data_IF_656858637929
#
_entry.id   IF_656858637929
#
_cell.length_a   1.000
_cell.length_b   1.000
_cell.length_c   1.000
_cell.angle_alpha   90.00
_cell.angle_beta   90.00
_cell.angle_gamma   90.00
#
_symmetry.space_group_name_H-M   'P 1'
#
loop_
_entity.id
_entity.type
_entity.pdbx_description
1 polymer ?
#
# COMPACT_ATOMS: atom_id res chain seq x y z
N UNK A 1 -7.85 14.98 -11.47
CA UNK A 1 -6.27 14.37 -12.39
C UNK A 1 -6.30 13.67 -11.21
N UNK A 2 -5.88 12.32 -12.01
CA UNK A 2 -5.85 10.96 -11.04
C UNK A 2 -4.25 11.65 -10.20
N UNK A 3 -4.07 11.24 -8.82
CA UNK A 3 -2.78 11.33 -8.26
C UNK A 3 -1.70 10.21 -8.58
N UNK A 4 -0.69 10.33 -7.73
CA UNK A 4 0.43 10.05 -8.11
C UNK A 4 0.32 8.30 -7.94
N UNK A 5 0.82 7.07 -8.55
CA UNK A 5 0.57 6.14 -8.25
C UNK A 5 2.43 4.95 -8.22
N UNK A 6 2.65 5.08 -6.99
CA UNK A 6 3.90 4.87 -6.79
C UNK A 6 4.31 2.69 -6.36
N UNK A 7 5.00 2.48 -7.54
CA UNK A 7 5.52 1.22 -6.97
C UNK A 7 6.72 0.91 -6.51
N UNK A 8 7.16 0.49 -5.08
CA UNK A 8 8.13 0.30 -4.80
C UNK A 8 9.03 -0.92 -4.75
N UNK A 9 10.15 -1.09 -4.91
CA UNK A 9 10.57 -2.64 -5.26
C UNK A 9 10.80 -3.21 -3.95
N UNK A 10 10.89 -2.60 -2.59
CA UNK A 10 11.05 -3.37 -1.44
C UNK A 10 12.06 -2.42 -0.45
N UNK A 11 11.86 -3.01 0.76
CA UNK A 11 12.79 -2.14 1.66
C UNK A 11 12.28 -0.46 1.96
N UNK A 12 11.18 -0.58 2.24
CA UNK A 12 10.28 0.72 2.31
C UNK A 12 10.78 1.11 3.53
N UNK A 13 10.70 2.62 3.70
CA UNK A 13 10.99 3.19 5.49
C UNK A 13 12.55 3.25 5.32
N UNK A 14 13.30 3.41 4.54
CA UNK A 14 14.85 3.09 4.69
C UNK A 14 14.85 4.72 3.82
N UNK A 15 16.36 5.02 4.65
CA UNK A 15 17.26 6.15 4.19
C UNK A 15 17.10 6.16 2.15
N UNK A 16 17.64 4.65 1.63
CA UNK A 16 17.06 4.86 0.10
C UNK A 16 16.07 5.20 -0.32
N UNK A 17 15.14 5.25 0.22
CA UNK A 17 13.65 5.50 -0.09
C UNK A 17 13.89 7.09 -0.53
N UNK A 18 14.36 7.93 -0.62
CA UNK A 18 14.85 8.93 -0.37
C UNK A 18 13.49 10.14 -1.78
N UNK A 19 13.31 9.36 -2.87
CA UNK A 19 12.06 9.62 -3.77
C UNK A 19 10.52 10.27 -2.96
N UNK A 20 10.48 9.38 -1.83
CA UNK A 20 9.16 9.81 -0.89
C UNK A 20 9.15 11.56 -0.77
N UNK A 21 10.59 12.21 -0.29
CA UNK A 21 10.66 13.24 -0.38
C UNK A 21 9.37 14.39 -1.84
N UNK A 22 9.67 13.45 -2.86
CA UNK A 22 8.75 13.83 -3.58
C UNK A 22 7.19 13.85 -3.62
N UNK A 23 6.67 12.56 -3.18
CA UNK A 23 5.36 12.13 -3.14
C UNK A 23 4.72 12.81 -1.77
N UNK A 24 5.19 13.18 -0.63
CA UNK A 24 4.96 13.81 0.27
C UNK A 24 5.13 15.59 0.23
N UNK A 25 5.26 16.15 -0.82
CA UNK A 25 4.82 17.19 -0.71
C UNK A 25 3.26 17.65 -0.62
N UNK A 26 3.32 18.91 0.16
CA UNK A 26 1.96 18.86 0.72
C UNK A 26 1.06 17.81 1.36
N UNK A 27 1.63 16.63 1.86
CA UNK A 27 1.02 15.90 2.44
C UNK A 27 1.46 15.76 4.29
N UNK A 28 0.61 15.94 4.57
CA UNK A 28 0.85 16.37 6.11
C UNK A 28 0.55 15.16 6.80
N UNK A 29 -0.43 13.55 6.87
CA UNK A 29 -0.58 12.60 7.21
C UNK A 29 -0.45 11.28 6.42
N UNK A 30 0.24 10.47 6.08
CA UNK A 30 0.39 9.28 5.74
C UNK A 30 -0.94 8.56 6.01
N UNK A 31 -1.50 7.77 5.39
CA UNK A 31 -2.45 6.48 5.95
C UNK A 31 -2.15 5.39 5.43
N UNK A 32 -1.43 5.07 6.17
CA UNK A 32 -0.64 3.22 6.57
C UNK A 32 -1.48 2.46 6.60
N UNK A 33 -1.29 1.18 5.42
CA UNK A 33 -1.91 0.08 5.57
C UNK A 33 -0.86 -0.96 5.21
N UNK A 34 -0.96 -1.58 6.55
CA UNK A 34 -0.29 -2.82 7.20
C UNK A 34 -0.59 -4.47 6.53
N UNK A 35 -1.66 -3.78 5.93
CA UNK A 35 -2.46 -5.85 5.89
C UNK A 35 -1.89 -6.67 5.31
N UNK A 36 -0.93 -6.78 4.40
CA UNK A 36 0.18 -7.48 4.17
C UNK A 36 1.09 -8.50 5.21
N UNK A 37 1.33 -7.94 6.85
CA UNK A 37 2.12 -7.84 7.51
C UNK A 37 1.11 -8.70 8.63
N UNK A 38 0.01 -9.19 8.32
CA UNK A 38 -1.05 -9.42 9.36
C UNK A 38 -0.60 -10.91 10.25
N UNK A 39 0.56 -11.32 10.08
CA UNK A 39 0.80 -12.90 10.06
C UNK A 39 2.29 -12.68 10.64
N UNK A 40 3.17 -11.33 10.53
CA UNK A 40 4.58 -11.15 11.04
C UNK A 40 4.59 -9.82 11.86
N UNK A 41 3.45 -9.40 12.82
CA UNK A 41 3.79 -9.05 13.81
C UNK A 41 4.27 -6.98 13.43
N UNK A 42 3.11 -6.59 12.68
CA UNK A 42 2.76 -5.04 11.94
C UNK A 42 3.98 -4.12 12.57
N UNK A 43 3.51 -4.45 13.72
CA UNK A 43 4.20 -3.10 15.16
C UNK A 43 5.88 -2.50 14.60
N UNK A 44 6.84 -3.29 14.99
CA UNK A 44 8.08 -2.92 14.29
C UNK A 44 7.74 -2.04 12.77
N UNK A 45 7.25 -2.67 11.90
CA UNK A 45 7.25 -1.90 10.71
C UNK A 45 6.37 -0.61 10.81
N UNK A 46 5.37 -0.65 11.34
CA UNK A 46 4.62 0.95 12.00
C UNK A 46 5.61 1.66 12.53
N UNK A 47 6.53 1.25 13.52
CA UNK A 47 6.98 2.06 14.34
C UNK A 47 7.96 2.90 13.51
N UNK A 48 8.84 1.99 12.08
CA UNK A 48 9.31 2.24 11.28
C UNK A 48 9.09 3.34 10.47
N UNK A 49 7.84 3.05 10.00
CA UNK A 49 7.05 3.89 9.08
C UNK A 49 7.21 5.46 9.77
N UNK A 50 6.46 5.16 11.16
CA UNK A 50 6.62 6.48 11.36
C UNK A 50 7.72 7.02 12.40
N UNK A 51 8.95 6.63 12.27
CA UNK A 51 9.99 6.99 12.70
C UNK A 51 10.46 7.71 11.28
N UNK A 52 10.34 7.18 10.03
CA UNK A 52 10.62 7.57 8.79
C UNK A 52 10.10 8.79 8.30
N UNK A 53 9.06 8.60 8.37
CA UNK A 53 7.81 9.78 7.71
C UNK A 53 8.13 11.17 9.06
N UNK A 54 8.36 11.22 10.14
CA UNK A 54 8.65 11.95 10.88
C UNK A 54 9.89 12.77 10.90
N UNK A 55 10.74 12.15 9.80
CA UNK A 55 11.53 12.67 9.44
C UNK A 55 11.74 14.02 8.37
N UNK A 56 10.61 13.89 7.98
CA UNK A 56 9.81 14.82 6.58
C UNK A 56 9.42 15.54 7.02
N UNK A 57 8.46 15.49 8.43
CA UNK A 57 7.42 16.18 9.68
C UNK A 57 6.34 15.97 8.92
N UNK A 58 6.09 14.76 8.72
CA UNK A 58 4.82 13.63 8.09
C UNK A 58 4.11 13.30 9.19
N UNK A 59 3.09 13.10 9.98
CA UNK A 59 2.52 12.26 10.44
C UNK A 59 2.22 10.95 9.96
N UNK A 60 1.90 9.74 10.85
CA UNK A 60 1.62 8.52 10.02
C UNK A 60 0.22 8.05 11.07
N UNK A 61 -0.82 7.91 10.04
CA UNK A 61 -2.16 7.38 10.87
C UNK A 61 -2.24 5.61 9.99
N UNK A 62 -2.19 4.89 11.04
CA UNK A 62 -2.36 3.44 10.96
C UNK A 62 -3.61 2.97 10.50
N UNK A 63 -3.83 2.63 9.53
CA UNK A 63 -5.51 1.89 8.88
C UNK A 63 -5.34 0.66 9.49
N UNK A 64 -5.67 0.32 10.65
CA UNK A 64 -5.79 -1.06 11.35
C UNK A 64 -6.41 -2.02 10.81
N UNK A 65 -6.37 -2.74 9.30
CA UNK A 65 -7.15 -3.66 8.68
C UNK A 65 -6.14 -4.61 8.09
N UNK A 66 -6.56 -5.94 9.09
CA UNK A 66 -5.48 -7.04 8.69
C UNK A 66 -6.48 -8.11 8.02
N UNK A 67 -7.80 -8.06 8.19
CA UNK A 67 -9.14 -9.27 7.93
C UNK A 67 -10.10 -8.75 6.71
N UNK A 68 -10.49 -9.22 5.50
CA UNK A 68 -11.56 -8.54 4.91
C UNK A 68 -12.97 -7.77 5.28
N UNK A 69 -13.32 -8.53 6.60
CA UNK A 69 -14.28 -7.86 7.45
C UNK A 69 -13.69 -6.79 7.91
N UNK A 70 -12.93 -6.43 8.36
CA UNK A 70 -12.85 -5.54 9.05
C UNK A 70 -12.60 -4.53 7.40
N UNK A 71 -11.82 -4.70 6.53
CA UNK A 71 -12.07 -3.85 5.11
C UNK A 71 -13.68 -3.78 4.06
N UNK A 72 -14.46 -4.51 4.87
CA UNK A 72 -16.00 -4.23 4.21
C UNK A 72 -16.66 -3.11 5.32
N UNK A 73 -16.03 -2.99 6.32
CA UNK A 73 -16.78 -1.62 7.24
C UNK A 73 -16.85 -0.51 6.64
N UNK A 74 -17.89 0.42 6.84
CA UNK A 74 -17.76 1.59 6.13
C UNK A 74 -16.27 2.55 6.53
N UNK A 75 -16.03 2.85 7.86
CA UNK A 75 -15.17 3.83 8.31
C UNK A 75 -13.83 2.99 7.69
N UNK A 76 -13.42 2.39 7.55
CA UNK A 76 -11.92 2.22 6.80
C UNK A 76 -12.11 2.75 5.37
N UNK A 77 -13.61 2.78 4.47
CA UNK A 77 -13.43 3.38 3.16
C UNK A 77 -13.40 4.96 2.91
N UNK A 78 -14.28 5.60 4.14
CA UNK A 78 -14.20 6.56 4.60
C UNK A 78 -12.62 7.22 4.66
N UNK A 79 -12.01 7.07 5.47
CA UNK A 79 -10.75 6.92 5.88
C UNK A 79 -10.15 6.98 4.65
N UNK A 80 -9.62 5.83 3.74
CA UNK A 80 -8.69 6.14 2.74
C UNK A 80 -9.61 6.94 1.61
N UNK A 81 -10.64 7.39 1.38
CA UNK A 81 -11.49 8.28 0.53
C UNK A 81 -10.69 10.01 0.31
N UNK A 82 -10.51 9.87 2.40
CA UNK A 82 -10.29 11.49 2.67
C UNK A 82 -8.51 11.75 2.78
N UNK A 83 -8.55 10.46 2.55
CA UNK A 83 -6.53 10.39 2.30
C UNK A 83 -5.63 11.43 1.63
N UNK A 84 -4.75 12.39 1.87
CA UNK A 84 -3.47 13.07 0.88
C UNK A 84 -2.99 11.81 0.28
N UNK A 85 -2.45 10.82 0.88
CA UNK A 85 -1.20 9.60 0.85
C UNK A 85 -1.65 8.47 1.42
N UNK A 86 -2.02 7.63 0.37
CA UNK A 86 -1.79 5.96 1.28
C UNK A 86 -0.89 5.67 0.76
N UNK A 87 -0.22 4.80 1.90
CA UNK A 87 0.95 3.51 1.61
C UNK A 87 0.69 2.41 2.16
N UNK A 88 1.04 1.35 1.26
CA UNK A 88 0.85 -0.46 1.80
C UNK A 88 1.97 -1.40 1.34
N UNK A 89 2.33 -1.36 2.81
CA UNK A 89 3.81 -2.29 3.00
C UNK A 89 3.68 -3.80 2.52
N UNK A 90 4.44 -4.04 2.22
CA UNK A 90 4.94 -5.12 1.29
C UNK A 90 4.74 -6.41 2.40
N UNK A 91 4.55 -7.90 2.25
CA UNK A 91 4.11 -8.59 3.31
C UNK A 91 3.42 -10.17 2.49
N UNK A 92 2.43 -10.44 3.11
CA UNK A 92 1.60 -11.43 1.90
C UNK A 92 0.72 -11.23 0.92
N UNK A 93 1.62 -11.00 -0.30
CA UNK A 93 0.93 -10.90 -1.37
C UNK A 93 -1.03 -11.11 -1.45
N UNK A 94 -1.14 -12.26 -1.01
CA UNK A 94 -1.70 -13.10 -1.37
C UNK A 94 -3.43 -12.84 0.22
N UNK A 95 -2.68 -12.45 1.13
CA UNK A 95 -3.25 -11.98 2.50
C UNK A 95 -4.03 -10.75 1.47
N UNK A 96 -3.14 -9.75 1.38
CA UNK A 96 -3.58 -8.22 1.05
C UNK A 96 -4.13 -8.38 0.52
N UNK A 97 -4.71 -9.13 -0.88
CA UNK A 97 -5.45 -9.38 -1.90
C UNK A 97 -6.71 -10.03 -1.51
N UNK A 98 -6.76 -10.56 -0.68
CA UNK A 98 -7.91 -11.44 -0.04
C UNK A 98 -8.71 -10.05 0.60
N UNK A 99 -7.93 -9.24 1.99
CA UNK A 99 -8.63 -8.35 2.60
C UNK A 99 -8.93 -7.15 1.20
N UNK A 100 -8.45 -6.58 0.20
CA UNK A 100 -8.87 -5.77 -0.37
C UNK A 100 -10.01 -5.72 -1.52
N UNK A 101 -9.92 -7.26 -2.38
CA UNK A 101 -10.68 -7.74 -3.74
C UNK A 101 -11.94 -7.48 -3.36
N UNK A 102 -12.88 -6.60 -3.83
CA UNK A 102 -14.25 -6.56 -4.57
C UNK A 102 -14.93 -6.29 -2.71
N UNK A 103 -13.69 -4.94 -1.80
CA UNK A 103 -14.30 -4.35 -0.78
C UNK A 103 -14.51 -2.94 -1.35
N UNK A 104 -15.09 -2.04 -0.07
CA UNK A 104 -15.13 -0.74 0.17
C UNK A 104 -14.52 -0.04 -0.01
N UNK A 105 -13.17 -0.49 0.79
CA UNK A 105 -11.65 -0.26 1.22
C UNK A 105 -10.85 0.40 -0.43
N UNK A 106 -11.09 -0.63 -0.97
CA UNK A 106 -10.26 -0.98 -2.04
C UNK A 106 -10.87 0.25 -2.98
N UNK A 107 -12.47 0.73 -2.81
CA UNK A 107 -13.13 1.62 -3.50
C UNK A 107 -12.57 3.15 -3.30
N UNK A 108 -12.69 2.83 -2.05
CA UNK A 108 -12.37 4.59 -1.23
C UNK A 108 -11.33 5.02 -1.43
N UNK A 109 -10.05 4.13 -1.37
CA UNK A 109 -8.43 3.73 -2.26
C UNK A 109 -8.50 4.25 -3.59
N UNK A 110 -9.32 3.55 -4.39
CA UNK A 110 -9.39 3.84 -5.99
C UNK A 110 -9.88 5.50 -6.01
N UNK A 111 -11.42 6.03 -5.38
CA UNK A 111 -11.91 7.35 -4.95
C UNK A 111 -10.77 8.40 -4.82
N UNK A 112 -9.82 7.97 -4.01
CA UNK A 112 -8.71 9.26 -3.49
C UNK A 112 -7.48 9.47 -4.45
N UNK A 113 -7.46 7.96 -5.36
CA UNK A 113 -6.58 8.70 -6.41
C UNK A 113 -6.99 9.12 -7.18
N UNK A 114 -8.23 8.73 -7.72
CA UNK A 114 -8.67 9.91 -8.61
C UNK A 114 -8.84 10.81 -8.04
N UNK A 115 -9.36 11.23 -7.06
CA UNK A 115 -9.32 12.65 -6.28
C UNK A 115 -7.98 13.42 -6.83
N UNK A 116 -6.81 12.94 -6.76
CA UNK A 116 -5.72 13.23 -6.70
C UNK A 116 -4.47 12.82 -5.27
N UNK A 117 -5.01 12.02 -4.60
CA UNK A 117 -4.11 11.52 -3.54
C UNK A 117 -2.82 10.62 -4.18
N UNK A 118 -2.08 10.40 -3.47
CA UNK A 118 -0.98 9.69 -4.14
C UNK A 118 -1.49 8.55 -3.13
N UNK A 119 -0.97 6.92 -4.27
CA UNK A 119 -0.89 5.89 -3.37
C UNK A 119 0.43 5.49 -3.90
N UNK A 120 1.25 4.60 -2.77
CA UNK A 120 2.58 3.93 -2.83
C UNK A 120 2.37 2.81 -2.07
N UNK A 121 2.95 1.67 -3.04
CA UNK A 121 2.74 0.03 -2.52
C UNK A 121 4.01 -0.66 -2.62
N UNK A 122 4.44 -0.92 -1.56
CA UNK A 122 5.56 -1.33 -1.04
C UNK A 122 5.81 -3.08 -1.65
N UNK A 123 7.02 -3.40 -2.46
CA UNK A 123 7.32 -5.12 -2.02
C UNK A 123 5.81 -5.74 -3.21
N UNK A 124 5.45 -6.84 -2.22
CA UNK A 124 4.31 -7.73 -2.88
C UNK A 124 2.93 -6.99 -2.99
N UNK A 125 2.81 -5.58 -2.38
CA UNK A 125 1.88 -4.93 -2.31
C UNK A 125 1.74 -3.85 -3.68
N UNK A 126 2.97 -3.79 -4.26
CA UNK A 126 3.18 -3.58 -5.97
C UNK A 126 2.67 -4.53 -6.72
N UNK A 127 2.98 -5.57 -6.49
CA UNK A 127 2.27 -6.71 -7.46
C UNK A 127 0.98 -6.96 -7.52
N UNK A 128 0.60 -7.03 -6.31
CA UNK A 128 -0.98 -6.78 -5.87
C UNK A 128 -1.64 -5.99 -6.28
N UNK A 129 -1.72 -4.52 -7.10
CA UNK A 129 -2.38 -3.57 -7.60
C UNK A 129 -1.94 -4.08 -9.26
N UNK A 130 -1.54 -5.25 -9.53
CA UNK A 130 -1.66 -5.08 -10.99
C UNK A 130 -2.21 -6.44 -11.41
N UNK A 131 -2.76 -7.06 -12.83
CA UNK A 131 -3.92 -8.10 -13.07
C UNK A 131 -3.28 -9.14 -12.80
N UNK A 132 -1.48 -9.24 -13.39
CA UNK A 132 -1.06 -10.39 -12.67
C UNK A 132 0.19 -10.01 -11.57
N UNK A 133 -0.11 -10.89 -10.12
CA UNK A 133 1.60 -10.75 -9.10
C UNK A 133 1.86 -11.96 -8.77
N UNK A 134 3.16 -11.82 -8.87
CA UNK A 134 3.89 -13.01 -8.79
C UNK A 134 3.08 -13.86 -7.55
N UNK A 135 3.36 -14.99 -7.65
CA UNK A 135 2.61 -16.23 -6.43
C UNK A 135 3.94 -16.86 -5.17
N UNK A 136 4.01 -16.35 -4.01
CA UNK A 136 5.01 -16.23 -3.52
C UNK A 136 5.64 -17.84 -3.06
N UNK A 137 4.86 -18.71 -3.83
CA UNK A 137 4.73 -20.28 -4.00
C UNK A 137 5.49 -20.54 -5.02
N UNK A 138 5.90 -20.00 -6.03
CA UNK A 138 6.44 -20.64 -7.04
C UNK A 138 5.54 -20.99 -8.03
N UNK A 139 6.09 -20.97 -9.42
CA UNK A 139 5.67 -21.47 -10.48
C UNK A 139 4.93 -20.55 -11.69
N UNK A 140 4.37 -20.08 -11.26
CA UNK A 140 3.52 -19.14 -12.07
C UNK A 140 3.27 -17.25 -11.99
N UNK A 141 2.48 -16.68 -12.43
CA UNK A 141 1.76 -15.62 -11.85
C UNK A 141 0.41 -16.04 -11.82
N UNK A 142 -0.04 -14.94 -10.65
CA UNK A 142 -1.56 -15.20 -10.18
C UNK A 142 -2.16 -14.29 -10.34
N UNK A 143 -3.35 -13.84 -10.18
CA UNK A 143 -4.64 -13.09 -10.35
C UNK A 143 -4.16 -12.19 -8.83
N UNK A 144 -3.71 -10.52 -9.25
CA UNK A 144 -3.64 -9.49 -8.19
C UNK A 144 -5.54 -8.56 -8.50
N UNK A 145 -5.48 -7.41 -8.34
CA UNK A 145 -6.67 -6.48 -8.26
C UNK A 145 -6.78 -5.90 -9.47
N UNK A 146 -6.33 -5.94 -10.58
CA UNK A 146 -6.52 -5.25 -12.15
C UNK A 146 -6.14 -3.93 -11.96
N UNK A 147 -6.09 -3.37 -11.60
CA UNK A 147 -5.87 -1.65 -11.39
C UNK A 147 -4.98 -1.44 -12.48
N UNK A 148 -3.39 -1.86 -12.79
CA UNK A 148 -2.62 -1.64 -13.37
C UNK A 148 -2.78 -2.88 -14.24
N UNK A 149 -3.19 -2.98 -15.65
CA UNK A 149 -3.33 -4.45 -16.75
C UNK A 149 -2.19 -4.43 -17.75
N UNK A 150 -1.42 -3.14 -18.07
CA UNK A 150 -0.44 -3.14 -18.95
C UNK A 150 1.15 -3.69 -18.44
N UNK A 151 0.76 -3.74 -16.89
CA UNK A 151 3.04 -4.65 -16.58
C UNK A 151 2.35 -5.18 -15.68
N UNK A 152 3.31 -6.23 -14.69
CA UNK A 152 3.44 -6.48 -13.61
C UNK A 152 4.64 -5.90 -12.91
N UNK A 153 4.69 -6.45 -11.50
CA UNK A 153 5.99 -6.00 -10.83
C UNK A 153 6.18 -7.12 -9.85
N UNK A 154 7.77 -7.19 -10.12
CA UNK A 154 8.73 -8.18 -9.99
C UNK A 154 9.06 -7.33 -8.62
N UNK A 155 8.73 -7.61 -7.38
CA UNK A 155 9.56 -7.03 -6.16
C UNK A 155 11.03 -7.82 -5.76
N UNK A 156 11.29 -7.00 -4.99
CA UNK A 156 12.85 -7.46 -4.73
C UNK A 156 13.28 -8.27 -5.53
N UNK A 157 13.98 -7.48 -7.00
CA UNK A 157 14.23 -8.67 -7.64
C UNK A 157 15.81 -8.95 -7.76
N UNK A 158 16.17 -8.16 -7.12
CA UNK A 158 17.88 -8.21 -6.79
C UNK A 158 18.10 -8.46 -4.95
N UNK A 159 17.98 -9.37 -4.43
CA UNK A 159 17.25 -9.70 -3.42
C UNK A 159 17.28 -11.18 -2.91
#
# INVERSE_FOLDING_TARGET
MNGTLALVGGEEFTEACSFDAALLQGVQEVLLLPAALAYENPGEVIERAKAYFATFGVGVRVLDVYRRAEAMEPLPSELASAAQMLYLTGGSPMHLRSVLKDTPLLDGMMGAWQAGATIAAAGEAASVLCSHMVDSRGGAFTIGLDLINTMTVIPRYNQ
#
